data_IF_364277218463
#
_entry.id   IF_364277218463
#
_cell.length_a   1.000
_cell.length_b   1.000
_cell.length_c   1.000
_cell.angle_alpha   90.00
_cell.angle_beta   90.00
_cell.angle_gamma   90.00
#
_symmetry.space_group_name_H-M   'P 1'
#
loop_
_entity.id
_entity.type
_entity.pdbx_description
1 polymer ?
#
# COMPACT_ATOMS: atom_id res chain seq x y z
N UNK A 1 10.61 -2.76 -4.61
CA UNK A 1 11.58 -4.01 -4.75
C UNK A 1 12.46 -4.16 -6.14
N UNK A 2 13.87 -4.33 -5.61
CA UNK A 2 15.13 -4.65 -6.63
C UNK A 2 15.83 -6.21 -7.02
N UNK A 3 16.16 -6.44 -8.19
CA UNK A 3 17.12 -7.67 -8.24
C UNK A 3 18.02 -7.71 -6.84
N UNK A 4 18.36 -6.86 -6.22
CA UNK A 4 19.68 -6.55 -5.63
C UNK A 4 18.90 -7.34 -3.94
N UNK A 5 17.43 -7.29 -4.14
CA UNK A 5 17.14 -7.47 -2.69
C UNK A 5 16.47 -8.44 -2.40
N UNK A 6 15.69 -9.31 -4.24
CA UNK A 6 15.74 -10.51 -4.25
C UNK A 6 16.53 -11.04 -4.37
N UNK A 7 18.06 -11.36 -4.68
CA UNK A 7 19.18 -12.06 -4.62
C UNK A 7 19.62 -12.35 -3.26
N UNK A 8 19.56 -11.11 -2.62
CA UNK A 8 20.20 -11.16 -1.22
C UNK A 8 18.68 -12.15 -0.43
N UNK A 9 17.49 -12.22 -0.46
CA UNK A 9 17.05 -13.17 -0.23
C UNK A 9 17.19 -14.51 -0.06
N UNK A 10 17.72 -14.73 -1.24
CA UNK A 10 18.12 -16.10 -1.58
C UNK A 10 19.40 -16.93 -1.44
N UNK A 11 20.79 -15.77 -0.63
CA UNK A 11 21.57 -16.28 -0.49
C UNK A 11 21.90 -17.43 -0.09
N UNK A 12 21.48 -18.00 0.79
CA UNK A 12 21.72 -19.30 0.62
C UNK A 12 21.84 -20.80 -0.08
N UNK A 13 20.93 -20.05 -1.33
CA UNK A 13 20.95 -21.03 -2.35
C UNK A 13 21.76 -20.85 -3.70
N UNK A 14 22.30 -21.82 -4.60
CA UNK A 14 23.12 -21.59 -4.89
C UNK A 14 22.45 -21.21 -6.91
N UNK A 15 22.07 -20.89 -7.58
CA UNK A 15 21.55 -20.54 -9.25
C UNK A 15 22.38 -20.93 -10.09
N UNK A 16 23.58 -21.08 -9.97
CA UNK A 16 24.49 -21.64 -11.38
C UNK A 16 23.59 -23.13 -12.16
N UNK A 17 23.50 -23.91 -11.06
CA UNK A 17 22.69 -25.23 -11.85
C UNK A 17 21.51 -24.69 -12.16
N UNK A 18 20.53 -23.78 -11.86
CA UNK A 18 19.17 -23.42 -12.22
C UNK A 18 19.33 -22.50 -13.94
N UNK A 19 20.31 -21.41 -13.41
CA UNK A 19 20.50 -20.18 -14.48
C UNK A 19 21.79 -20.87 -15.04
N UNK A 20 23.01 -19.79 -14.78
CA UNK A 20 23.87 -20.36 -15.30
C UNK A 20 24.95 -19.20 -13.96
N UNK A 21 26.43 -19.55 -14.91
CA UNK A 21 27.17 -19.14 -13.39
C UNK A 21 27.44 -17.17 -13.55
N UNK A 22 26.72 -16.27 -14.81
CA UNK A 22 26.97 -15.25 -14.54
C UNK A 22 25.89 -14.58 -13.78
N UNK A 23 24.40 -15.24 -13.65
CA UNK A 23 23.47 -15.05 -11.99
C UNK A 23 24.26 -15.29 -11.11
N UNK A 24 24.58 -16.09 -11.02
CA UNK A 24 25.01 -16.72 -9.79
C UNK A 24 26.00 -15.37 -9.40
N UNK A 25 27.37 -15.43 -9.84
CA UNK A 25 27.99 -14.17 -9.87
C UNK A 25 27.32 -12.62 -9.46
N UNK A 26 26.19 -12.69 -10.09
CA UNK A 26 25.20 -11.25 -9.51
C UNK A 26 24.59 -11.60 -8.15
N UNK A 27 24.24 -13.00 -8.05
CA UNK A 27 23.73 -12.95 -6.63
C UNK A 27 24.67 -13.12 -5.54
N UNK A 28 25.73 -13.65 -5.69
CA UNK A 28 27.48 -14.25 -4.80
C UNK A 28 27.98 -12.24 -4.19
N UNK A 29 27.64 -11.41 -5.24
CA UNK A 29 27.76 -10.27 -5.39
C UNK A 29 27.17 -9.25 -4.31
N UNK A 30 25.65 -9.76 -4.60
CA UNK A 30 24.52 -8.81 -3.29
C UNK A 30 24.69 -9.68 -2.29
N UNK A 31 25.49 -11.18 -1.82
CA UNK A 31 25.70 -11.54 -0.39
C UNK A 31 26.70 -10.91 0.19
N UNK A 32 28.18 -11.53 -0.43
CA UNK A 32 29.11 -10.99 -0.01
C UNK A 32 29.64 -9.39 -0.16
N UNK A 33 29.96 -8.42 0.94
CA UNK A 33 30.91 -7.18 1.14
C UNK A 33 32.50 -7.41 2.25
N UNK A 34 32.89 -6.47 1.87
CA UNK A 34 33.98 -6.66 2.66
C UNK A 34 33.72 -6.62 3.97
N UNK A 35 34.67 -6.97 4.52
CA UNK A 35 34.90 -7.19 6.06
C UNK A 35 33.53 -6.73 6.80
N UNK A 36 32.41 -7.33 6.76
CA UNK A 36 31.37 -7.23 7.95
C UNK A 36 30.13 -6.49 7.46
N UNK A 37 30.52 -5.86 6.00
CA UNK A 37 29.36 -4.78 5.93
C UNK A 37 27.96 -5.88 4.70
N UNK A 38 27.11 -5.51 4.65
CA UNK A 38 26.09 -6.07 3.86
C UNK A 38 26.17 -5.84 2.16
N UNK A 39 26.66 -6.69 1.62
CA UNK A 39 27.11 -6.75 0.59
C UNK A 39 27.36 -5.46 -0.49
N UNK A 40 28.67 -5.93 -1.60
CA UNK A 40 29.78 -5.29 -2.58
C UNK A 40 28.47 -4.97 -3.67
N UNK A 41 27.92 -3.30 -3.10
CA UNK A 41 27.11 -2.88 -4.19
C UNK A 41 27.43 -2.75 -5.42
N UNK A 42 28.86 -2.24 -5.67
CA UNK A 42 29.78 -1.93 -6.45
C UNK A 42 30.14 -3.39 -7.30
N UNK A 43 30.70 -4.31 -6.78
CA UNK A 43 30.74 -5.81 -7.56
C UNK A 43 29.25 -6.42 -7.93
N UNK A 44 28.14 -6.03 -7.62
CA UNK A 44 27.16 -6.36 -7.75
C UNK A 44 26.29 -5.36 -9.26
N UNK A 45 26.64 -3.66 -9.61
CA UNK A 45 26.15 -3.58 -10.27
C UNK A 45 27.10 -3.56 -11.50
N UNK A 46 28.32 -3.85 -11.07
CA UNK A 46 29.33 -4.29 -12.22
C UNK A 46 28.66 -5.65 -13.09
N UNK A 47 28.14 -6.96 -11.87
CA UNK A 47 27.88 -8.58 -12.71
C UNK A 47 26.36 -7.87 -13.19
N UNK A 48 25.42 -7.03 -12.76
CA UNK A 48 24.79 -7.46 -13.26
C UNK A 48 24.39 -6.47 -14.61
N UNK A 49 24.91 -5.43 -14.23
CA UNK A 49 25.38 -4.46 -15.51
C UNK A 49 24.47 -2.88 -15.13
N UNK A 50 23.63 -3.09 -13.77
CA UNK A 50 23.25 -1.94 -13.60
C UNK A 50 22.02 -1.45 -13.95
N UNK A 51 21.29 -0.79 -13.51
CA UNK A 51 19.67 -0.58 -13.47
C UNK A 51 19.41 0.60 -15.11
N UNK A 52 20.41 1.14 -15.54
CA UNK A 52 19.74 2.04 -16.89
C UNK A 52 20.62 0.95 -17.92
N UNK A 53 21.44 0.03 -17.95
CA UNK A 53 21.88 -1.30 -19.31
C UNK A 53 20.59 -1.72 -19.57
N UNK A 54 20.77 -1.68 -21.30
CA UNK A 54 19.76 -2.87 -21.64
C UNK A 54 19.87 -4.08 -21.54
N UNK A 55 21.13 -4.77 -21.53
CA UNK A 55 22.09 -5.79 -21.23
C UNK A 55 21.97 -6.04 -19.98
N UNK A 56 20.61 -6.10 -18.53
CA UNK A 56 20.48 -6.68 -17.73
C UNK A 56 20.72 -8.50 -17.31
N UNK A 57 22.05 -8.73 -16.52
CA UNK A 57 22.39 -9.72 -16.09
C UNK A 57 20.75 -10.56 -15.32
N UNK A 58 20.31 -10.24 -14.45
CA UNK A 58 19.27 -10.20 -13.62
C UNK A 58 18.02 -9.04 -13.42
N UNK A 59 16.78 -9.76 -13.26
CA UNK A 59 15.96 -8.88 -13.83
C UNK A 59 14.63 -8.92 -12.86
N UNK A 60 14.35 -8.61 -11.80
CA UNK A 60 12.60 -8.75 -11.10
C UNK A 60 11.59 -9.21 -12.00
N UNK A 61 11.11 -10.87 -11.63
CA UNK A 61 10.18 -11.05 -12.02
C UNK A 61 8.94 -10.24 -11.17
N UNK A 62 7.92 -10.13 -12.23
CA UNK A 62 6.50 -9.90 -11.91
C UNK A 62 5.21 -10.51 -11.97
N UNK A 63 5.00 -10.60 -11.32
CA UNK A 63 3.55 -11.43 -11.49
C UNK A 63 2.00 -10.55 -11.48
N UNK A 64 0.85 -10.71 -12.55
CA UNK A 64 -0.32 -10.20 -11.92
C UNK A 64 -0.86 -10.44 -10.38
N UNK A 65 -1.39 -10.17 -9.65
CA UNK A 65 -2.07 -10.58 -8.96
C UNK A 65 -3.35 -10.95 -8.97
N UNK A 66 -3.68 -12.33 -8.66
CA UNK A 66 -5.42 -12.88 -9.04
C UNK A 66 -6.14 -11.70 -7.63
N UNK A 67 -5.21 -10.79 -7.02
CA UNK A 67 -6.26 -10.04 -6.10
C UNK A 67 -6.54 -8.84 -6.71
N UNK A 68 -7.27 -7.76 -6.89
CA UNK A 68 -7.57 -6.13 -6.87
C UNK A 68 -6.79 -5.37 -5.44
N UNK A 69 -6.93 -4.22 -6.04
CA UNK A 69 -6.27 -3.27 -5.27
C UNK A 69 -7.15 -2.69 -4.67
N UNK A 70 -7.92 -1.92 -3.44
CA UNK A 70 -9.07 -0.84 -2.91
C UNK A 70 -9.76 -0.15 -4.32
N UNK A 71 -8.80 -0.21 -5.30
CA UNK A 71 -9.67 0.64 -6.13
C UNK A 71 -10.63 -0.02 -7.82
N UNK A 72 -10.40 -1.29 -7.11
CA UNK A 72 -10.50 -2.61 -8.32
C UNK A 72 -9.05 -2.72 -9.49
N UNK A 73 -8.39 -2.38 -9.26
CA UNK A 73 -6.94 -2.42 -10.23
C UNK A 73 -6.05 -3.32 -9.84
N UNK A 74 -5.61 -4.06 -10.97
CA UNK A 74 -4.64 -4.64 -11.16
C UNK A 74 -3.22 -4.86 -10.54
N UNK A 75 -2.89 -5.48 -9.50
CA UNK A 75 -1.90 -5.10 -9.11
C UNK A 75 -0.63 -6.03 -9.26
N UNK A 76 0.43 -5.23 -10.15
CA UNK A 76 1.80 -6.25 -10.21
C UNK A 76 2.56 -6.82 -8.91
N UNK A 77 2.67 -7.79 -8.18
CA UNK A 77 3.47 -8.26 -7.49
C UNK A 77 4.58 -9.06 -8.10
N UNK A 78 6.02 -8.71 -7.42
CA UNK A 78 7.38 -9.41 -7.53
C UNK A 78 7.28 -11.21 -6.72
N UNK A 79 7.32 -11.36 -8.00
CA UNK A 79 7.20 -12.72 -7.32
C UNK A 79 9.21 -13.78 -7.46
N UNK A 80 9.77 -13.02 -8.12
CA UNK A 80 11.47 -13.45 -7.82
C UNK A 80 11.88 -12.49 -8.78
N UNK A 81 12.98 -13.44 -9.47
CA UNK A 81 14.16 -13.05 -10.33
C UNK A 81 13.87 -14.20 -11.77
N UNK A 82 14.50 -13.39 -12.96
CA UNK A 82 14.64 -13.63 -13.98
C UNK A 82 15.82 -13.63 -14.98
N UNK A 83 16.45 -14.05 -15.62
CA UNK A 83 17.27 -13.83 -16.98
C UNK A 83 17.24 -13.23 -17.96
N UNK A 84 17.32 -12.34 -18.43
CA UNK A 84 16.46 -11.89 -19.68
C UNK A 84 17.18 -12.71 -20.67
N UNK A 85 18.95 -12.30 -20.89
CA UNK A 85 19.25 -13.38 -21.67
C UNK A 85 19.16 -15.40 -21.92
N UNK A 86 18.03 -15.39 -20.63
CA UNK A 86 17.89 -17.54 -20.61
C UNK A 86 16.30 -17.21 -20.91
N UNK A 87 15.65 -16.19 -21.53
CA UNK A 87 14.57 -16.08 -21.51
C UNK A 87 13.59 -15.34 -20.03
N UNK A 88 12.25 -14.48 -20.33
CA UNK A 88 11.46 -14.35 -19.63
C UNK A 88 10.71 -15.16 -18.65
N UNK A 89 10.45 -16.32 -19.63
CA UNK A 89 9.69 -17.43 -18.75
C UNK A 89 10.80 -18.58 -17.58
N UNK A 90 11.76 -18.17 -17.75
CA UNK A 90 12.52 -18.92 -16.33
C UNK A 90 12.74 -17.47 -15.65
N UNK A 91 12.06 -18.04 -14.36
CA UNK A 91 11.64 -17.41 -13.00
C UNK A 91 12.09 -18.22 -11.96
N UNK A 92 12.95 -17.96 -11.22
CA UNK A 92 13.25 -18.36 -10.02
C UNK A 92 12.49 -17.61 -8.79
N UNK A 93 11.70 -18.22 -8.22
CA UNK A 93 10.48 -17.55 -7.24
C UNK A 93 11.05 -17.57 -5.62
N UNK A 94 11.42 -16.16 -5.20
CA UNK A 94 11.69 -15.87 -4.19
C UNK A 94 10.79 -15.84 -2.98
N UNK A 95 9.78 -15.49 -3.01
CA UNK A 95 8.47 -15.21 -2.25
C UNK A 95 7.68 -16.60 -2.56
N UNK A 96 7.60 -17.72 -1.68
CA UNK A 96 6.75 -18.71 -1.65
C UNK A 96 5.67 -18.80 -0.89
N UNK A 97 6.53 -17.73 0.73
CA UNK A 97 5.63 -17.59 1.66
C UNK A 97 4.68 -16.42 1.75
N UNK A 98 3.17 -16.77 1.66
CA UNK A 98 2.12 -16.24 2.16
C UNK A 98 2.09 -15.97 3.50
N UNK A 99 2.03 -14.56 4.13
CA UNK A 99 1.81 -14.18 4.97
C UNK A 99 0.47 -13.47 5.81
N UNK A 100 -0.15 -13.92 6.32
CA UNK A 100 -1.65 -13.71 6.58
C UNK A 100 -1.51 -13.01 8.05
N UNK A 101 -1.85 -11.61 7.79
CA UNK A 101 -1.86 -10.94 9.22
C UNK A 101 -3.52 -11.54 9.81
N UNK A 102 -2.99 -12.26 11.15
CA UNK A 102 -3.95 -12.72 12.33
C UNK A 102 -4.39 -11.60 13.38
N UNK A 103 -5.36 -11.84 13.71
CA UNK A 103 -5.43 -11.16 15.09
C UNK A 103 -4.78 -12.03 15.99
N UNK A 104 -4.34 -11.08 16.25
CA UNK A 104 -3.41 -12.20 17.81
C UNK A 104 -4.11 -12.82 18.88
N UNK A 105 -4.01 -13.59 18.48
CA UNK A 105 -5.28 -14.88 19.80
C UNK A 105 -4.30 -15.56 20.06
N UNK A 106 -3.07 -15.46 20.52
CA UNK A 106 -2.27 -16.54 22.17
C UNK A 106 -1.72 -15.36 22.67
N UNK A 107 -2.25 -15.64 24.16
CA UNK A 107 -1.01 -15.55 25.10
C UNK A 107 -0.09 -16.03 25.34
N UNK A 108 0.29 -15.35 24.43
CA UNK A 108 2.26 -15.41 24.39
C UNK A 108 3.02 -14.60 25.48
N UNK A 109 3.19 -15.41 26.42
CA UNK A 109 3.83 -14.77 27.67
C UNK A 109 4.56 -13.72 27.19
N UNK A 110 4.99 -12.52 27.49
CA UNK A 110 5.81 -11.30 26.98
C UNK A 110 6.86 -11.74 26.63
N UNK A 111 7.07 -12.27 25.11
CA UNK A 111 8.24 -12.45 24.57
C UNK A 111 9.00 -10.95 24.59
N UNK A 112 10.25 -11.37 25.46
CA UNK A 112 11.02 -9.84 25.75
C UNK A 112 11.92 -9.85 23.57
N UNK A 113 11.47 -8.79 23.24
CA UNK A 113 11.42 -8.87 21.59
C UNK A 113 12.98 -7.93 21.92
N UNK A 114 13.33 -8.68 21.62
CA UNK A 114 15.23 -7.88 21.55
C UNK A 114 14.66 -7.95 19.92
N UNK A 115 14.20 -7.18 19.33
CA UNK A 115 14.23 -7.02 17.92
C UNK A 115 15.82 -7.44 17.09
N UNK A 116 15.78 -8.78 16.37
CA UNK A 116 16.93 -9.05 15.88
C UNK A 116 17.34 -8.12 15.42
N UNK A 117 18.67 -7.43 14.79
CA UNK A 117 19.73 -6.92 14.03
C UNK A 117 19.21 -7.41 12.64
N UNK A 118 18.36 -6.50 11.45
CA UNK A 118 17.67 -7.04 10.58
C UNK A 118 16.42 -7.02 10.60
N UNK A 119 15.66 -6.64 11.75
CA UNK A 119 14.15 -6.57 11.80
C UNK A 119 13.48 -5.09 11.01
N UNK A 120 12.59 -5.55 9.81
CA UNK A 120 12.11 -4.54 8.66
C UNK A 120 11.62 -3.36 9.32
N UNK A 121 12.39 -2.60 9.44
CA UNK A 121 12.09 -1.09 10.01
C UNK A 121 11.17 -0.87 9.50
N UNK A 122 9.55 -0.26 10.09
CA UNK A 122 9.20 -0.13 9.92
C UNK A 122 9.18 1.25 9.25
N UNK A 123 8.44 2.16 8.15
CA UNK A 123 8.80 3.23 7.49
C UNK A 123 8.41 4.20 8.49
N UNK A 124 7.74 3.86 8.83
CA UNK A 124 6.85 5.11 10.09
C UNK A 124 7.76 5.24 11.12
N UNK A 125 9.36 5.08 11.72
CA UNK A 125 10.02 5.44 12.38
C UNK A 125 11.44 5.78 11.74
N UNK A 126 11.72 6.24 10.86
CA UNK A 126 12.55 6.79 10.51
C UNK A 126 13.01 8.43 10.30
N UNK A 127 12.18 9.07 11.58
CA UNK A 127 12.71 10.28 12.35
C UNK A 127 13.60 9.82 13.82
N UNK A 128 15.12 10.16 12.66
CA UNK A 128 15.89 10.20 13.79
C UNK A 128 15.98 11.39 14.74
N UNK A 129 15.98 10.78 15.81
CA UNK A 129 15.70 11.64 17.05
C UNK A 129 16.96 12.63 16.85
N UNK A 130 17.11 13.37 16.53
CA UNK A 130 18.67 14.22 16.80
C UNK A 130 18.69 14.22 18.13
N UNK A 131 20.31 14.23 18.08
CA UNK A 131 21.45 14.06 18.83
C UNK A 131 20.80 14.30 20.44
N UNK A 132 20.94 13.31 21.53
CA UNK A 132 21.42 13.10 22.67
C UNK A 132 21.73 11.87 23.08
N UNK A 133 22.73 11.53 22.84
CA UNK A 133 23.52 10.44 23.73
C UNK A 133 23.51 10.83 25.09
N UNK A 134 23.28 9.02 25.50
CA UNK A 134 22.92 8.49 26.96
C UNK A 134 21.16 9.02 27.53
N UNK A 135 20.71 7.81 27.40
CA UNK A 135 19.71 6.78 27.95
C UNK A 135 19.71 5.54 27.28
N UNK A 136 19.72 4.62 28.15
CA UNK A 136 19.29 3.35 28.04
C UNK A 136 17.36 3.13 28.04
N UNK A 137 16.78 3.40 26.39
CA UNK A 137 16.04 3.19 26.01
C UNK A 137 15.32 2.11 26.84
N UNK A 138 15.12 1.73 28.59
CA UNK A 138 14.50 0.68 29.06
C UNK A 138 13.21 0.67 28.90
N UNK A 139 12.52 -0.44 28.03
CA UNK A 139 10.91 -0.40 27.84
C UNK A 139 9.90 -0.63 29.07
N UNK A 140 10.49 -0.58 30.18
CA UNK A 140 10.21 -1.34 31.37
C UNK A 140 10.10 0.49 32.32
N UNK A 141 10.20 1.52 32.18
CA UNK A 141 10.88 2.71 32.86
C UNK A 141 10.01 3.50 32.29
N UNK A 142 8.26 2.93 32.44
CA UNK A 142 7.28 3.82 32.82
C UNK A 142 6.95 4.08 34.36
N UNK A 143 8.04 5.43 34.45
CA UNK A 143 6.89 5.84 35.86
C UNK A 143 5.84 6.17 34.99
N UNK A 144 4.70 5.37 35.99
CA UNK A 144 3.25 6.29 35.93
C UNK A 144 3.69 7.28 36.87
N UNK A 145 3.59 8.18 36.47
CA UNK A 145 3.33 9.39 37.24
C UNK A 145 1.75 9.40 36.78
N UNK A 146 1.13 9.46 37.58
CA UNK A 146 -0.67 9.72 37.32
C UNK A 146 -0.67 10.70 36.89
N UNK A 147 -1.01 11.54 35.38
CA UNK A 147 -1.26 12.70 35.24
C UNK A 147 -2.85 12.59 35.51
N UNK A 148 -3.00 13.03 36.43
CA UNK A 148 -3.86 13.89 36.70
C UNK A 148 -4.62 14.29 35.49
N UNK A 149 -5.75 14.27 34.85
CA UNK A 149 -6.53 14.47 33.86
C UNK A 149 -6.66 16.24 33.97
N UNK A 150 -5.37 16.67 33.83
CA UNK A 150 -5.32 18.24 34.05
C UNK A 150 -6.70 18.44 32.65
N UNK A 151 -7.72 18.97 33.22
CA UNK A 151 -9.05 19.42 32.53
C UNK A 151 -8.64 20.88 32.15
N UNK A 152 -8.00 21.09 30.66
CA UNK A 152 -7.84 22.55 30.19
C UNK A 152 -9.36 23.44 29.72
N UNK A 153 -9.30 23.95 29.72
CA UNK A 153 -10.61 24.56 29.90
C UNK A 153 -10.76 25.16 28.13
N UNK A 154 -11.48 24.95 27.26
CA UNK A 154 -11.62 25.29 25.85
C UNK A 154 -10.93 25.81 25.48
N UNK A 155 -10.58 27.12 26.60
CA UNK A 155 -9.94 28.96 25.69
C UNK A 155 -8.65 29.28 26.91
N UNK A 156 -8.11 28.14 27.12
CA UNK A 156 -6.70 28.25 27.76
C UNK A 156 -5.89 28.24 26.53
N UNK A 157 -5.00 29.50 26.26
CA UNK A 157 -3.94 29.70 25.54
C UNK A 157 -2.54 28.49 25.83
N UNK A 158 -2.48 27.88 24.47
CA UNK A 158 -1.59 26.42 24.71
C UNK A 158 -0.62 27.29 24.41
N UNK A 159 0.67 26.44 25.33
CA UNK A 159 2.03 26.71 25.35
C UNK A 159 2.50 25.94 24.65
N UNK A 160 3.29 25.66 23.24
CA UNK A 160 3.52 24.87 22.87
C UNK A 160 4.33 24.32 23.09
N UNK A 161 5.73 25.24 23.92
CA UNK A 161 6.58 25.16 24.42
C UNK A 161 6.69 23.74 25.66
N UNK A 162 5.71 23.39 26.14
CA UNK A 162 5.46 22.52 27.37
C UNK A 162 5.34 21.10 26.35
N UNK A 163 6.21 20.09 26.78
CA UNK A 163 6.02 19.02 25.09
C UNK A 163 5.04 17.86 26.50
N UNK A 164 4.81 18.11 28.12
CA UNK A 164 3.60 17.20 28.76
C UNK A 164 2.51 17.58 28.29
N UNK A 165 2.19 18.82 27.73
CA UNK A 165 0.99 19.61 27.52
C UNK A 165 0.58 19.35 26.46
N UNK A 166 1.08 19.01 25.24
CA UNK A 166 1.49 18.64 23.64
C UNK A 166 1.19 16.97 23.65
N UNK A 167 1.70 16.66 24.32
CA UNK A 167 1.76 14.96 24.98
C UNK A 167 -0.11 14.42 25.15
N UNK A 168 -0.42 15.59 25.96
CA UNK A 168 -1.51 15.11 26.72
C UNK A 168 -2.83 15.17 25.70
N UNK A 169 -2.59 16.90 24.62
CA UNK A 169 -3.70 17.26 23.73
C UNK A 169 -3.15 15.82 22.40
N UNK A 170 -2.18 15.56 22.07
CA UNK A 170 -1.96 14.39 20.94
C UNK A 170 -2.64 13.23 21.65
N UNK A 171 -2.95 13.10 22.79
CA UNK A 171 -3.25 11.56 23.34
C UNK A 171 -4.49 11.64 23.06
N UNK A 172 -5.57 12.75 23.40
CA UNK A 172 -6.92 12.78 23.44
C UNK A 172 -7.49 12.91 21.90
N UNK A 173 -6.80 13.55 21.09
CA UNK A 173 -6.82 13.70 19.53
C UNK A 173 -6.64 12.10 18.88
N UNK A 174 -6.32 11.37 19.44
CA UNK A 174 -5.79 10.35 19.08
C UNK A 174 -7.07 9.28 19.62
N UNK A 175 -7.48 9.41 21.20
CA UNK A 175 -8.59 8.77 21.61
C UNK A 175 -9.85 8.82 20.64
N UNK A 176 -10.25 10.47 20.36
CA UNK A 176 -11.60 10.74 19.67
C UNK A 176 -11.08 10.13 17.99
N UNK A 177 -10.12 9.76 17.76
CA UNK A 177 -9.96 9.35 15.75
C UNK A 177 -10.93 7.84 15.89
N UNK A 178 -11.84 8.32 14.06
CA UNK A 178 -12.69 6.72 14.28
C UNK A 178 -11.37 5.98 14.21
N UNK A 179 -11.79 4.64 14.30
CA UNK A 179 -10.66 3.88 14.63
C UNK A 179 -10.84 3.45 12.77
N UNK A 180 -10.28 3.58 11.83
CA UNK A 180 -9.97 2.85 10.52
C UNK A 180 -9.84 1.81 10.20
N UNK A 181 -11.15 1.16 10.14
CA UNK A 181 -10.65 -0.39 10.15
C UNK A 181 -9.59 -1.22 8.98
N UNK A 182 -8.45 -1.18 9.27
CA UNK A 182 -7.45 -1.85 8.19
C UNK A 182 -7.68 -3.48 7.84
N UNK A 183 -8.78 -3.97 7.89
CA UNK A 183 -9.24 -5.40 7.91
C UNK A 183 -9.76 -5.14 5.99
N UNK A 184 -9.28 -6.01 5.61
CA UNK A 184 -9.38 -6.10 4.08
C UNK A 184 -10.95 -6.83 4.44
N UNK A 185 -11.70 -6.07 3.99
CA UNK A 185 -13.27 -7.01 3.61
C UNK A 185 -12.91 -8.30 2.83
N UNK A 186 -13.55 -9.20 3.24
CA UNK A 186 -13.49 -10.09 2.77
C UNK A 186 -14.48 -10.51 1.49
N UNK A 187 -14.07 -11.41 0.19
CA UNK A 187 -14.67 -11.45 -0.90
C UNK A 187 -15.43 -12.06 -0.49
N UNK A 188 -16.93 -12.13 -0.97
CA UNK A 188 -18.14 -13.14 -0.99
C UNK A 188 -18.57 -13.21 -2.36
N UNK A 189 -18.03 -13.76 -3.55
CA UNK A 189 -18.61 -14.01 -5.00
C UNK A 189 -20.35 -14.01 -4.99
N UNK A 190 -20.77 -14.68 -3.96
CA UNK A 190 -22.72 -14.68 -3.42
C UNK A 190 -23.22 -13.99 -3.46
N UNK A 191 -22.40 -12.73 -2.51
CA UNK A 191 -23.22 -11.46 -2.12
C UNK A 191 -22.89 -10.68 -3.43
N UNK A 192 -24.25 -9.43 -3.17
CA UNK A 192 -24.22 -8.45 -3.85
C UNK A 192 -23.05 -7.89 -3.41
N UNK A 193 -22.38 -6.71 -4.17
CA UNK A 193 -21.27 -5.83 -3.86
C UNK A 193 -22.41 -4.54 -2.99
N UNK A 194 -21.37 -4.54 -1.47
CA UNK A 194 -22.05 -2.93 -1.64
C UNK A 194 -20.83 -1.92 -1.74
N UNK A 195 -21.40 -1.02 -2.67
CA UNK A 195 -20.71 -0.07 -3.38
C UNK A 195 -20.37 1.04 -2.14
N UNK A 196 -18.91 1.38 -2.25
CA UNK A 196 -18.53 2.46 -1.49
C UNK A 196 -19.68 4.30 -1.39
N UNK A 197 -19.81 4.34 -0.05
CA UNK A 197 -20.56 5.88 -0.08
C UNK A 197 -20.58 6.28 -1.21
N UNK A 198 -18.92 7.01 -1.84
CA UNK A 198 -18.77 7.82 -2.55
C UNK A 198 -19.12 7.65 -3.91
N UNK A 199 -19.44 6.04 -4.27
CA UNK A 199 -19.60 5.20 -5.66
C UNK A 199 -21.15 5.11 -5.63
N UNK A 200 -21.89 5.86 -4.47
CA UNK A 200 -23.37 5.44 -4.73
C UNK A 200 -23.86 6.78 -5.15
N UNK A 201 -25.53 6.80 -6.34
CA UNK A 201 -25.80 7.55 -6.51
C UNK A 201 -26.40 8.76 -5.40
N UNK A 202 -26.73 10.16 -5.55
CA UNK A 202 -27.68 10.75 -4.62
C UNK A 202 -28.64 10.28 -4.40
N UNK A 203 -29.70 10.77 -4.15
CA UNK A 203 -30.98 10.93 -4.51
C UNK A 203 -31.51 11.34 -5.83
N UNK A 204 -31.16 12.72 -5.36
CA UNK A 204 -31.44 13.83 -6.78
C UNK A 204 -31.10 12.58 -7.91
N UNK A 205 -30.30 12.35 -8.32
CA UNK A 205 -29.27 11.48 -9.27
C UNK A 205 -30.18 10.51 -9.44
N UNK A 206 -30.83 9.51 -8.53
CA UNK A 206 -31.32 8.04 -9.07
C UNK A 206 -33.27 8.72 -9.34
N UNK A 207 -33.24 10.23 -8.85
CA UNK A 207 -34.39 10.56 -9.53
C UNK A 207 -34.62 10.77 -11.03
N UNK A 208 -33.63 11.39 -11.38
CA UNK A 208 -33.60 11.50 -12.66
C UNK A 208 -32.71 10.33 -13.59
N UNK A 209 -32.74 9.19 -13.34
CA UNK A 209 -32.76 7.69 -13.96
C UNK A 209 -33.56 7.92 -14.62
N UNK A 210 -35.06 7.50 -14.51
CA UNK A 210 -36.45 7.60 -15.16
C UNK A 210 -36.27 8.26 -16.51
N UNK A 211 -36.14 9.77 -16.03
CA UNK A 211 -36.24 11.01 -17.27
C UNK A 211 -35.33 10.35 -17.97
N UNK A 212 -34.55 10.64 -17.75
CA UNK A 212 -33.13 9.72 -18.79
C UNK A 212 -33.33 8.47 -19.38
N UNK A 213 -33.75 7.48 -18.94
CA UNK A 213 -34.65 6.24 -19.07
C UNK A 213 -35.59 6.69 -20.41
N UNK A 214 -36.39 7.56 -19.91
CA UNK A 214 -37.45 7.81 -21.30
C UNK A 214 -37.06 8.79 -22.49
N UNK A 215 -36.07 9.40 -21.96
CA UNK A 215 -35.66 10.27 -23.30
C UNK A 215 -34.68 9.51 -24.20
N UNK A 216 -34.02 8.52 -23.83
CA UNK A 216 -33.18 7.62 -24.76
C UNK A 216 -33.92 6.56 -25.52
N UNK A 217 -34.90 6.22 -24.63
CA UNK A 217 -36.40 5.55 -25.68
C UNK A 217 -37.16 6.21 -26.37
N UNK A 218 -37.06 7.59 -26.11
CA UNK A 218 -38.00 8.66 -27.46
C UNK A 218 -36.52 8.68 -28.44
N UNK A 219 -35.78 7.93 -28.14
CA UNK A 219 -34.18 8.42 -29.42
C UNK A 219 -34.18 6.89 -30.03
N UNK A 220 -35.07 5.96 -29.46
CA UNK A 220 -34.87 4.25 -29.84
C UNK A 220 -33.42 4.06 -29.14
N UNK A 221 -33.20 4.40 -28.51
CA UNK A 221 -31.87 4.03 -27.45
C UNK A 221 -32.24 2.98 -26.16
N UNK A 222 -31.80 2.01 -26.36
CA UNK A 222 -31.91 1.31 -25.10
C UNK A 222 -31.20 1.32 -24.38
N UNK A 223 -30.52 2.00 -23.17
CA UNK A 223 -29.21 2.14 -22.45
C UNK A 223 -29.69 0.87 -20.97
N UNK A 224 -28.22 0.38 -20.73
CA UNK A 224 -27.74 -0.74 -20.10
C UNK A 224 -27.86 0.39 -18.34
N UNK A 225 -28.82 -0.33 -17.18
CA UNK A 225 -28.16 0.34 -16.14
C UNK A 225 -27.56 1.13 -15.87
N UNK A 226 -25.90 0.68 -15.97
CA UNK A 226 -24.80 1.63 -15.24
C UNK A 226 -24.33 2.42 -16.61
N UNK A 227 -25.14 2.58 -17.85
CA UNK A 227 -24.92 3.69 -19.05
C UNK A 227 -26.33 4.73 -18.13
N UNK A 228 -27.09 4.25 -17.77
CA UNK A 228 -28.22 5.16 -17.25
C UNK A 228 -27.18 5.85 -16.08
N UNK A 229 -26.91 4.74 -15.02
CA UNK A 229 -26.34 5.95 -13.77
C UNK A 229 -25.06 6.42 -14.40
N UNK A 230 -24.01 6.32 -15.52
CA UNK A 230 -23.13 7.04 -15.23
C UNK A 230 -23.65 8.47 -15.81
N UNK A 231 -24.76 8.26 -16.80
CA UNK A 231 -25.63 9.47 -17.55
C UNK A 231 -25.94 10.82 -16.56
N UNK A 232 -26.93 9.83 -15.20
CA UNK A 232 -27.04 10.76 -14.40
C UNK A 232 -25.84 11.82 -13.30
N UNK A 233 -24.81 10.93 -13.35
CA UNK A 233 -23.89 12.10 -13.14
C UNK A 233 -23.08 12.67 -13.92
N UNK A 234 -23.43 12.71 -15.06
CA UNK A 234 -23.65 14.20 -16.12
C UNK A 234 -22.40 13.63 -17.13
N UNK A 235 -21.65 12.08 -17.19
CA UNK A 235 -20.85 11.79 -18.13
C UNK A 235 -21.13 12.01 -19.54
N UNK A 236 -20.59 11.66 -20.43
CA UNK A 236 -20.79 12.01 -21.96
C UNK A 236 -20.56 10.42 -22.42
N UNK A 237 -21.75 10.04 -23.05
CA UNK A 237 -21.54 8.52 -23.47
C UNK A 237 -22.12 8.70 -25.37
N UNK A 238 -21.46 7.66 -26.10
CA UNK A 238 -21.80 7.46 -27.08
C UNK A 238 -22.21 6.68 -27.62
N UNK A 239 -23.81 6.79 -28.01
CA UNK A 239 -24.51 5.50 -28.71
C UNK A 239 -24.59 5.58 -30.34
N UNK A 240 -24.15 4.43 -30.93
CA UNK A 240 -23.91 4.32 -32.18
C UNK A 240 -22.99 5.76 -32.77
N UNK A 241 -24.07 7.01 -33.33
CA UNK A 241 -23.23 8.02 -34.12
C UNK A 241 -24.04 9.19 -32.73
N UNK A 242 -24.93 9.21 -31.97
CA UNK A 242 -25.49 9.89 -31.35
C UNK A 242 -24.71 10.14 -29.78
N UNK A 243 -23.91 11.27 -29.53
CA UNK A 243 -23.61 11.66 -28.69
C UNK A 243 -24.65 11.82 -27.52
N UNK A 244 -24.78 11.59 -25.91
CA UNK A 244 -25.40 12.12 -25.49
C UNK A 244 -24.77 12.48 -23.94
N UNK A 245 -25.22 13.72 -23.10
CA UNK A 245 -24.84 13.99 -22.43
C UNK A 245 -25.76 14.64 -21.64
N UNK A 246 -25.75 14.63 -20.06
CA UNK A 246 -27.15 15.59 -19.18
C UNK A 246 -26.02 16.34 -18.67
N UNK A 247 -26.41 17.75 -18.20
CA UNK A 247 -25.62 17.82 -16.87
C UNK A 247 -25.19 17.52 -15.99
N UNK A 248 -24.30 17.49 -15.47
CA UNK A 248 -23.72 16.97 -13.62
C UNK A 248 -24.45 17.53 -13.47
N UNK A 249 -25.33 17.13 -11.86
CA UNK A 249 -25.47 17.93 -10.65
C UNK A 249 -24.71 18.35 -10.16
N UNK A 250 -24.56 19.41 -9.45
CA UNK A 250 -23.64 20.28 -8.79
C UNK A 250 -23.67 19.72 -7.06
N UNK A 251 -22.41 18.61 -6.80
CA UNK A 251 -22.90 18.44 -5.28
C UNK A 251 -22.61 19.55 -4.10
N UNK A 252 -22.21 20.63 -4.70
CA UNK A 252 -22.20 21.28 -3.62
C UNK A 252 -22.87 23.37 -4.13
N UNK A 253 -24.20 23.46 -4.59
CA UNK A 253 -24.55 24.23 -5.19
C UNK A 253 -24.14 25.76 -4.20
N UNK A 254 -24.00 25.94 -2.98
CA UNK A 254 -23.59 26.79 -2.44
C UNK A 254 -21.79 27.24 -2.50
N UNK A 255 -21.13 26.62 -3.75
CA UNK A 255 -20.16 26.91 -3.89
C UNK A 255 -19.57 27.37 -5.49
N UNK A 256 -21.07 27.09 -6.22
CA UNK A 256 -20.96 27.98 -7.40
C UNK A 256 -21.47 28.58 -7.84
N UNK A 257 -20.33 29.78 -7.65
CA UNK A 257 -20.43 31.61 -8.17
C UNK A 257 -20.79 31.99 -9.47
#
# INVERSE_FOLDING_TARGET
>A
MGAYRECHRIRFISLAETFDETVEAVRHAADEGDEGDEGDFAAYIAAQGGTNCGNQTVRVAKRIADELNTYDEEVQKVVGIYAPHLGADHIHETRTTQWRIVSGAVDVEPLTLKSASGAPRSPVNNCGLGENTQAPNDPNGQAETPVAAMEYPPDAVIDWSDTAAVRAIVARVKEKQPTISKMQRSYDPTKGRLIAPSARLTREERQRIPQIRNDLLLKDISAQRWELESLARGSKMIFGDVVIQYPALSDWPEFDD
#
